data_IF_546422862606
#
_entry.id   IF_546422862606
#
_cell.length_a   1.000
_cell.length_b   1.000
_cell.length_c   1.000
_cell.angle_alpha   90.00
_cell.angle_beta   90.00
_cell.angle_gamma   90.00
#
_symmetry.space_group_name_H-M   'P 1'
#
loop_
_entity.id
_entity.type
_entity.pdbx_description
1 polymer ?
#
# COMPACT_ATOMS: atom_id res chain seq x y z
N UNK A 1 14.61 43.07 1.46
CA UNK A 1 14.06 41.98 1.41
C UNK A 1 12.86 41.83 2.58
N UNK A 2 11.50 41.46 2.08
CA UNK A 2 10.47 41.25 2.55
C UNK A 2 10.69 40.60 4.23
N UNK A 3 10.18 40.60 4.91
CA UNK A 3 10.39 39.79 6.23
C UNK A 3 9.13 38.38 6.12
N UNK A 4 9.95 37.34 6.49
CA UNK A 4 9.17 35.85 6.68
C UNK A 4 7.01 35.90 6.83
N UNK A 5 6.81 37.01 7.98
CA UNK A 5 5.60 37.27 8.50
C UNK A 5 5.16 37.72 7.07
N UNK A 6 5.79 38.66 6.37
CA UNK A 6 4.93 40.09 5.31
C UNK A 6 4.81 38.79 4.09
N UNK A 7 5.60 37.33 3.69
CA UNK A 7 5.91 36.51 3.19
C UNK A 7 4.69 35.59 3.66
N UNK A 8 4.33 35.39 4.10
CA UNK A 8 3.24 34.28 5.15
C UNK A 8 1.94 34.71 5.15
N UNK A 9 1.75 36.31 4.93
CA UNK A 9 0.09 37.01 4.92
C UNK A 9 0.03 36.95 3.25
N UNK A 10 1.17 37.32 2.47
CA UNK A 10 0.95 37.13 0.81
C UNK A 10 0.50 35.69 0.68
N UNK A 11 1.04 34.64 1.09
CA UNK A 11 0.76 33.39 0.69
C UNK A 11 -0.52 32.72 0.87
N UNK A 12 -1.00 33.66 2.27
CA UNK A 12 -1.92 32.62 3.21
C UNK A 12 -1.45 32.08 4.23
N UNK A 13 -0.05 31.86 4.21
CA UNK A 13 0.13 30.53 5.28
C UNK A 13 0.36 30.64 6.85
N UNK A 14 -0.58 29.66 7.84
CA UNK A 14 -0.45 29.90 8.73
C UNK A 14 0.96 29.90 9.36
N UNK A 15 1.05 30.84 10.40
CA UNK A 15 2.55 31.15 10.98
C UNK A 15 2.78 29.40 11.58
N UNK A 16 2.02 29.12 12.48
CA UNK A 16 2.02 27.66 13.46
C UNK A 16 2.27 26.26 12.00
N UNK A 17 1.86 26.46 10.64
CA UNK A 17 1.88 25.19 9.73
C UNK A 17 3.03 25.35 9.38
N UNK A 18 3.94 27.23 8.92
CA UNK A 18 5.13 27.31 8.14
C UNK A 18 6.14 26.65 9.57
N UNK A 19 6.22 26.87 11.26
CA UNK A 19 7.22 26.56 11.89
C UNK A 19 6.82 25.00 12.26
N UNK A 20 5.54 24.29 12.09
CA UNK A 20 5.83 23.38 12.15
C UNK A 20 6.27 22.43 10.45
N UNK A 21 6.29 22.96 9.85
CA UNK A 21 6.44 22.47 8.47
C UNK A 21 8.23 22.58 8.38
N UNK A 22 8.86 23.93 8.92
CA UNK A 22 10.09 23.79 8.99
C UNK A 22 11.16 22.77 10.05
N UNK A 23 10.26 22.44 11.37
CA UNK A 23 10.69 21.69 12.17
C UNK A 23 10.86 19.80 11.26
N UNK A 24 9.92 19.89 10.73
CA UNK A 24 9.36 18.37 9.75
C UNK A 24 10.41 18.19 9.52
N UNK A 25 10.78 19.36 8.00
CA UNK A 25 11.80 19.46 7.35
C UNK A 25 13.47 19.36 7.63
N UNK A 26 13.54 19.97 9.05
CA UNK A 26 14.90 20.03 9.74
C UNK A 26 15.38 18.77 10.45
N UNK A 27 13.86 17.69 10.68
CA UNK A 27 13.94 16.77 11.34
C UNK A 27 15.15 15.38 11.01
N UNK A 28 16.19 15.03 11.66
CA UNK A 28 16.63 14.45 11.07
C UNK A 28 15.67 12.70 10.78
N UNK A 29 16.10 12.09 9.55
CA UNK A 29 15.30 10.52 9.60
C UNK A 29 16.37 9.80 10.38
N UNK A 30 15.74 9.38 11.82
CA UNK A 30 16.16 8.81 12.64
C UNK A 30 16.89 6.77 11.79
N UNK A 31 15.77 6.85 10.58
CA UNK A 31 15.93 5.25 9.88
C UNK A 31 16.40 5.46 8.89
N UNK A 32 17.02 6.94 8.47
CA UNK A 32 17.99 6.64 6.48
C UNK A 32 18.54 5.45 6.13
N UNK A 33 19.33 5.47 7.51
CA UNK A 33 20.21 4.16 7.08
C UNK A 33 19.55 2.55 6.91
N UNK A 34 18.73 2.48 7.48
CA UNK A 34 17.98 1.18 7.79
C UNK A 34 16.92 0.83 6.49
N UNK A 35 16.23 2.12 6.45
CA UNK A 35 16.09 2.16 4.69
C UNK A 35 16.70 2.17 3.67
N UNK A 36 17.85 2.60 3.84
CA UNK A 36 18.85 2.26 2.84
C UNK A 36 18.99 0.78 2.48
N UNK A 37 19.66 0.16 3.64
CA UNK A 37 19.96 -0.94 3.82
C UNK A 37 18.45 -2.16 3.01
N UNK A 38 17.24 -2.07 3.90
CA UNK A 38 16.16 -2.25 3.30
C UNK A 38 16.14 -2.30 1.87
N UNK A 39 16.03 -0.70 1.45
CA UNK A 39 16.55 -0.56 0.10
C UNK A 39 17.26 -1.29 -1.11
N UNK A 40 18.31 -1.51 -0.69
CA UNK A 40 19.54 -3.00 -1.02
C UNK A 40 19.51 -3.67 -1.26
N UNK A 41 18.49 -4.08 -0.33
CA UNK A 41 18.38 -5.82 -0.26
C UNK A 41 17.56 -5.98 -1.02
N UNK A 42 16.64 -5.30 -0.81
CA UNK A 42 15.58 -5.48 -1.84
C UNK A 42 15.57 -5.42 -3.71
N UNK A 43 16.49 -4.20 -3.91
CA UNK A 43 16.87 -4.13 -5.19
C UNK A 43 17.80 -5.12 -5.61
N UNK A 44 18.60 -5.86 -4.78
CA UNK A 44 19.46 -6.79 -4.81
C UNK A 44 18.68 -7.99 -5.04
N UNK A 45 17.51 -8.37 -4.93
CA UNK A 45 16.45 -9.37 -4.41
C UNK A 45 15.82 -9.42 -6.17
N UNK A 46 14.94 -8.42 -6.36
CA UNK A 46 14.74 -7.74 -7.68
C UNK A 46 15.28 -8.08 -9.13
N UNK A 47 16.61 -7.77 -8.75
CA UNK A 47 17.85 -8.51 -9.80
C UNK A 47 17.88 -9.69 -10.14
N UNK A 48 18.33 -10.34 -9.07
CA UNK A 48 18.67 -11.66 -8.68
C UNK A 48 17.31 -12.85 -9.49
N UNK A 49 16.44 -12.11 -9.49
CA UNK A 49 15.04 -12.57 -10.11
C UNK A 49 14.94 -12.21 -11.20
N UNK A 50 15.56 -11.22 -11.74
CA UNK A 50 14.97 -10.81 -13.23
C UNK A 50 13.79 -9.67 -13.50
N UNK A 51 13.44 -9.44 -12.08
CA UNK A 51 11.97 -8.90 -11.87
C UNK A 51 12.45 -6.72 -11.77
N UNK A 52 12.06 -6.03 -12.96
CA UNK A 52 11.79 -4.88 -13.00
C UNK A 52 10.82 -4.35 -12.15
N UNK A 53 11.59 -3.34 -11.35
CA UNK A 53 10.54 -2.45 -10.09
C UNK A 53 9.74 -1.38 -11.15
N UNK A 54 8.45 -1.80 -10.93
CA UNK A 54 7.36 -0.16 -11.31
C UNK A 54 7.18 0.08 -10.36
N UNK A 55 7.73 1.55 -10.26
CA UNK A 55 6.75 2.15 -9.31
C UNK A 55 5.95 3.67 -9.57
N UNK A 56 5.02 3.70 -9.30
CA UNK A 56 3.89 4.93 -9.69
C UNK A 56 4.17 5.95 -9.15
N UNK A 57 3.75 7.13 -9.61
CA UNK A 57 4.23 8.44 -9.38
C UNK A 57 3.80 8.87 -7.88
N UNK A 58 4.39 9.47 -6.95
CA UNK A 58 4.18 9.90 -5.62
C UNK A 58 2.30 10.73 -5.92
N UNK A 59 1.22 9.91 -5.37
CA UNK A 59 -0.02 10.92 -5.57
C UNK A 59 -0.88 10.01 -6.39
N UNK A 60 -0.51 9.25 -7.10
CA UNK A 60 -1.54 7.74 -8.08
C UNK A 60 -1.31 6.79 -6.88
N UNK A 61 -2.49 7.03 -6.71
CA UNK A 61 -3.27 6.29 -5.96
C UNK A 61 -3.92 5.03 -6.76
N UNK A 62 -4.49 5.36 -8.12
CA UNK A 62 -5.17 4.30 -8.78
C UNK A 62 -4.23 2.57 -8.97
N UNK A 63 -2.88 2.63 -9.32
CA UNK A 63 -2.52 2.01 -9.29
C UNK A 63 -2.43 0.51 -7.99
N UNK A 64 -2.36 1.39 -6.81
CA UNK A 64 -2.47 0.50 -5.86
C UNK A 64 -4.39 -0.06 -5.41
N UNK A 65 -5.34 0.37 -6.12
CA UNK A 65 -6.83 0.35 -5.57
C UNK A 65 -7.54 -0.61 -5.41
N UNK A 66 -6.64 -2.01 -6.22
CA UNK A 66 -6.82 -2.93 -6.57
C UNK A 66 -6.55 -3.74 -5.04
N UNK A 67 -5.36 -3.78 -4.95
CA UNK A 67 -4.99 -3.91 -3.38
C UNK A 67 -5.50 -3.41 -2.45
N UNK A 68 -5.78 -2.11 -1.99
CA UNK A 68 -6.45 -1.41 -1.06
C UNK A 68 -8.13 -2.27 -0.74
N UNK A 69 -8.70 -2.47 -2.05
CA UNK A 69 -10.03 -2.97 -2.00
C UNK A 69 -9.87 -4.28 -1.54
N UNK A 70 -8.94 -5.20 -1.83
CA UNK A 70 -8.37 -6.33 -1.09
C UNK A 70 -8.38 -6.25 0.35
N UNK A 71 -7.77 -5.92 1.16
CA UNK A 71 -7.46 -5.43 2.37
C UNK A 71 -8.60 -5.02 2.86
N UNK A 72 -9.20 -4.07 2.91
CA UNK A 72 -10.57 -3.31 2.95
C UNK A 72 -11.54 -4.29 3.40
N UNK A 73 -11.23 -5.57 2.41
CA UNK A 73 -12.39 -6.88 2.21
C UNK A 73 -12.38 -7.81 3.07
N UNK A 74 -10.48 -7.77 2.90
CA UNK A 74 -10.11 -8.94 3.91
C UNK A 74 -10.48 -8.64 5.57
N UNK A 75 -10.24 -7.32 5.82
CA UNK A 75 -10.34 -6.69 7.11
C UNK A 75 -11.69 -7.04 7.75
N UNK A 76 -12.69 -6.53 6.60
CA UNK A 76 -14.22 -6.38 7.35
C UNK A 76 -14.55 -7.81 7.35
N UNK A 77 -13.62 -8.96 6.54
CA UNK A 77 -14.81 -10.32 6.51
C UNK A 77 -13.68 -11.09 7.73
N UNK A 78 -12.37 -10.66 7.90
CA UNK A 78 -11.70 -11.68 9.06
C UNK A 78 -11.40 -10.94 10.01
N UNK A 79 -10.85 -9.80 9.92
CA UNK A 79 -10.43 -9.09 11.44
C UNK A 79 -11.21 -8.08 11.91
N UNK A 80 -12.26 -7.91 11.58
CA UNK A 80 -13.41 -6.89 12.71
C UNK A 80 -14.41 -8.13 12.72
N UNK A 81 -14.78 -9.44 12.56
CA UNK A 81 -15.49 -10.09 13.03
C UNK A 81 -15.10 -11.42 13.80
N UNK A 82 -13.83 -11.46 14.23
CA UNK A 82 -12.93 -12.49 14.83
C UNK A 82 -11.79 -11.46 15.83
N UNK A 83 -11.87 -12.69 16.95
CA UNK A 83 -10.63 -12.11 17.32
C UNK A 83 -9.39 -13.54 17.73
N UNK A 84 -8.21 -13.05 17.56
CA UNK A 84 -7.44 -14.49 17.57
C UNK A 84 -6.63 -14.61 18.41
N UNK A 85 -6.16 -15.60 19.54
CA UNK A 85 -5.49 -15.59 20.12
C UNK A 85 -3.96 -15.90 20.30
N UNK A 86 -4.10 -16.05 18.68
CA UNK A 86 -2.37 -16.02 18.49
C UNK A 86 -2.05 -15.67 16.88
N UNK A 87 -0.80 -15.06 16.80
CA UNK A 87 -0.69 -14.93 15.62
C UNK A 87 -0.34 -16.48 14.70
N UNK A 88 -0.21 -17.30 15.17
CA UNK A 88 -0.13 -18.52 14.35
C UNK A 88 -1.45 -18.99 13.80
N UNK A 89 -3.01 -18.72 14.82
CA UNK A 89 -3.82 -19.00 14.36
C UNK A 89 -4.40 -17.74 13.16
N UNK A 90 -4.35 -16.68 13.29
CA UNK A 90 -4.41 -15.73 12.74
C UNK A 90 -3.54 -15.67 11.05
N UNK A 91 -2.47 -16.38 11.22
CA UNK A 91 -1.71 -16.88 9.80
C UNK A 91 -2.65 -17.74 9.04
N UNK A 92 -2.80 -19.36 9.89
CA UNK A 92 -4.05 -20.00 9.50
C UNK A 92 -4.90 -19.72 8.26
N UNK A 93 -5.90 -18.80 9.31
CA UNK A 93 -7.11 -17.84 8.77
C UNK A 93 -6.62 -17.01 7.55
N UNK A 94 -5.73 -16.37 7.46
CA UNK A 94 -4.99 -15.92 6.63
C UNK A 94 -5.15 -16.63 5.52
N UNK A 95 -4.09 -17.37 5.76
CA UNK A 95 -4.29 -18.68 4.34
C UNK A 95 -5.38 -19.29 3.42
N UNK A 96 -6.22 -19.44 4.41
CA UNK A 96 -7.54 -20.28 3.96
C UNK A 96 -8.66 -19.34 3.29
N UNK A 97 -8.75 -17.59 4.11
CA UNK A 97 -9.25 -16.85 3.14
C UNK A 97 -8.51 -16.47 2.20
N UNK A 98 -7.03 -16.23 1.91
CA UNK A 98 -6.57 -15.99 0.38
C UNK A 98 -7.12 -16.99 -0.44
N UNK A 99 -6.86 -18.32 -0.34
CA UNK A 99 -7.20 -19.36 -0.97
C UNK A 99 -9.39 -19.26 -1.46
N UNK A 100 -9.67 -18.73 -0.58
CA UNK A 100 -11.04 -18.88 -0.74
C UNK A 100 -11.32 -17.63 -1.66
N UNK A 101 -10.57 -16.39 -1.71
CA UNK A 101 -10.28 -14.85 -2.34
C UNK A 101 -10.00 -15.72 -3.54
N UNK A 102 -9.22 -15.86 -3.65
CA UNK A 102 -8.77 -16.66 -5.42
C UNK A 102 -9.38 -17.59 -6.11
N UNK A 103 -9.37 -18.55 -5.11
CA UNK A 103 -10.44 -19.35 -6.10
C UNK A 103 -11.76 -19.64 -5.96
N UNK A 104 -12.57 -19.15 -5.08
CA UNK A 104 -13.92 -19.62 -4.84
C UNK A 104 -14.48 -18.67 -5.24
N UNK A 105 -14.40 -17.28 -4.40
CA UNK A 105 -15.30 -16.03 -4.19
C UNK A 105 -15.93 -15.76 -5.37
N UNK A 106 -16.97 -15.60 -5.37
CA UNK A 106 -17.59 -15.20 -6.39
C UNK A 106 -17.78 -13.78 -6.51
N UNK A 107 -17.28 -13.06 -7.53
CA UNK A 107 -17.67 -11.87 -7.90
C UNK A 107 -17.92 -11.50 -9.26
N UNK A 108 -18.87 -10.75 -8.79
CA UNK A 108 -20.65 -10.06 -9.52
C UNK A 108 -19.55 -9.71 -10.81
N UNK A 109 -19.16 -8.66 -10.47
CA UNK A 109 -18.29 -7.91 -11.47
C UNK A 109 -17.39 -8.57 -12.23
N UNK A 110 -17.49 -9.87 -12.21
CA UNK A 110 -16.04 -11.09 -13.02
C UNK A 110 -17.55 -12.14 -13.28
N UNK A 111 -18.74 -11.55 -13.47
CA UNK A 111 -19.51 -12.81 -14.07
C UNK A 111 -20.15 -13.96 -13.28
N UNK A 112 -19.90 -13.76 -11.98
CA UNK A 112 -19.69 -14.61 -10.72
C UNK A 112 -18.33 -15.51 -10.76
N UNK A 113 -17.34 -15.17 -11.68
CA UNK A 113 -15.89 -15.98 -11.82
C UNK A 113 -15.31 -15.43 -10.27
N UNK A 114 -14.41 -16.21 -10.01
CA UNK A 114 -13.11 -16.33 -8.94
C UNK A 114 -12.22 -15.25 -9.62
N UNK A 115 -11.16 -14.57 -9.23
CA UNK A 115 -9.99 -14.11 -9.51
C UNK A 115 -9.42 -15.13 -10.88
N UNK A 116 -8.74 -15.81 -10.02
CA UNK A 116 -8.04 -17.17 -10.93
C UNK A 116 -9.01 -17.67 -11.97
N UNK A 117 -10.56 -17.66 -11.79
CA UNK A 117 -10.88 -18.16 -12.78
C UNK A 117 -11.10 -17.34 -13.95
N UNK A 118 -11.29 -16.25 -13.48
CA UNK A 118 -11.36 -14.62 -14.66
C UNK A 118 -9.80 -14.68 -15.23
N UNK A 119 -8.35 -15.05 -14.99
CA UNK A 119 -7.62 -14.68 -15.24
C UNK A 119 -7.15 -15.90 -16.23
N UNK A 120 -7.13 -16.85 -16.17
CA UNK A 120 -7.58 -18.52 -16.72
C UNK A 120 -8.54 -17.74 -17.78
N UNK A 121 -9.91 -17.20 -17.85
CA UNK A 121 -10.42 -17.03 -18.59
C UNK A 121 -10.05 -16.07 -20.25
N UNK A 122 -9.12 -15.05 -19.67
CA UNK A 122 -8.88 -13.98 -19.95
C UNK A 122 -7.54 -14.64 -21.22
N UNK A 123 -6.50 -15.36 -20.40
CA UNK A 123 -5.43 -15.55 -20.69
C UNK A 123 -5.55 -16.85 -22.32
N UNK A 124 -7.24 -17.39 -22.46
CA UNK A 124 -7.56 -18.32 -22.99
C UNK A 124 -7.76 -17.46 -24.35
N UNK A 125 -8.66 -16.57 -24.04
CA UNK A 125 -9.28 -15.28 -24.89
C UNK A 125 -8.29 -14.31 -25.89
N UNK A 126 -7.02 -14.20 -25.44
CA UNK A 126 -5.82 -13.66 -25.62
C UNK A 126 -4.88 -14.26 -26.54
#
# INVERSE_FOLDING_TARGET
MPSVELLLVIVGLPRGTFYYQLVVQSAEDKYADLKRHIHDIYQKQLKDNGLVQSMSRKGNCLDNAAMESFFGTLKSECFHTCKYDSVTELEAVLHEYIRYYNNDRIKLKLKGLSPVQYRIQSLKAA
#
